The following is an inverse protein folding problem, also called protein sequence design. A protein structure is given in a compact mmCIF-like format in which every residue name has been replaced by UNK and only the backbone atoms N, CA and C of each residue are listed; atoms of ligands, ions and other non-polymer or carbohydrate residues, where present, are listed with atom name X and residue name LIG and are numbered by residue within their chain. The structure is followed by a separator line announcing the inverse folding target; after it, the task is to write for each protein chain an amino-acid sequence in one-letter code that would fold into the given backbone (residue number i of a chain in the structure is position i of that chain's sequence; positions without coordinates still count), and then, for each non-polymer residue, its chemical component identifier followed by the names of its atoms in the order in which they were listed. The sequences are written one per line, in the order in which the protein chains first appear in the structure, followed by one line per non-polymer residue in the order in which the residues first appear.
data_IF_395809476800
#
_entry.id   IF_395809476800
#
_cell.length_a   1.000
_cell.length_b   1.000
_cell.length_c   1.000
_cell.angle_alpha   90.00
_cell.angle_beta   90.00
_cell.angle_gamma   90.00
#
_symmetry.space_group_name_H-M   'P 1'
#
loop_
_entity.id
_entity.type
_entity.pdbx_description
1 polymer ?
#
# COMPACT_ATOMS: atom_id res chain seq x y z
N UNK A 1 -0.15 21.70 24.99
CA UNK A 1 -0.76 21.07 23.70
C UNK A 1 -0.82 19.40 24.11
N UNK A 2 -1.92 19.03 24.16
CA UNK A 2 -1.52 17.33 24.58
C UNK A 2 -1.21 16.51 23.78
N UNK A 3 -0.38 15.72 24.34
CA UNK A 3 0.06 14.72 23.30
C UNK A 3 -0.73 13.76 23.47
N UNK A 4 -1.83 13.71 22.65
CA UNK A 4 -2.85 12.24 22.93
C UNK A 4 -1.76 11.26 22.84
N UNK A 5 -1.32 10.02 23.23
CA UNK A 5 -0.48 9.13 23.05
C UNK A 5 -1.57 7.81 22.55
N UNK A 6 -1.69 7.65 21.40
CA UNK A 6 -2.55 6.11 20.91
C UNK A 6 -1.35 4.87 21.04
N UNK A 7 -1.61 4.08 22.11
CA UNK A 7 -0.49 3.85 22.35
C UNK A 7 -0.11 2.13 21.17
N UNK A 8 -1.41 2.30 20.10
CA UNK A 8 -1.84 1.11 19.14
C UNK A 8 -1.60 2.05 17.70
N UNK A 9 -1.10 3.43 17.38
CA UNK A 9 -1.17 3.66 16.61
C UNK A 9 0.32 4.60 16.35
N UNK A 10 0.64 3.74 14.74
CA UNK A 10 2.33 4.34 14.50
C UNK A 10 1.86 5.22 13.10
N UNK A 11 2.42 6.15 12.96
CA UNK A 11 2.47 7.15 12.29
C UNK A 11 3.88 7.68 11.70
N UNK A 12 3.98 7.31 10.42
CA UNK A 12 5.24 7.01 9.53
C UNK A 12 4.68 8.75 8.81
N UNK A 13 5.92 9.48 8.65
CA UNK A 13 6.01 10.50 7.42
C UNK A 13 7.32 10.20 7.02
N UNK A 14 7.04 11.22 6.17
CA UNK A 14 8.13 11.34 4.55
C UNK A 14 8.90 10.79 3.71
N UNK A 15 8.46 10.17 3.02
CA UNK A 15 8.45 9.06 1.74
C UNK A 15 8.70 7.70 2.51
N UNK A 16 7.26 7.35 2.81
CA UNK A 16 7.47 5.95 3.23
C UNK A 16 6.94 4.71 2.08
N UNK A 17 7.68 3.72 2.94
CA UNK A 17 7.72 2.29 1.93
C UNK A 17 6.82 1.55 3.13
N UNK A 18 5.90 0.57 2.01
CA UNK A 18 5.42 -0.21 2.47
C UNK A 18 6.10 -1.64 1.55
N UNK A 19 6.50 -2.96 2.36
CA UNK A 19 6.36 -4.02 1.88
C UNK A 19 5.63 -5.01 2.58
N UNK A 20 5.07 -5.62 1.28
CA UNK A 20 4.12 -7.37 1.81
C UNK A 20 5.11 -7.91 1.13
N UNK A 21 5.61 -8.66 1.86
CA UNK A 21 6.85 -9.93 1.69
C UNK A 21 5.95 -11.58 1.52
N UNK A 22 4.43 -11.38 1.78
CA UNK A 22 3.73 -12.77 1.81
C UNK A 22 3.83 -12.89 0.30
N UNK A 23 4.16 -14.31 -0.17
CA UNK A 23 4.19 -14.50 -1.30
C UNK A 23 3.05 -14.58 -2.17
N UNK A 24 1.84 -14.75 -1.85
CA UNK A 24 1.12 -14.52 -2.59
C UNK A 24 0.26 -13.38 -2.86
N UNK A 25 0.80 -11.90 -2.58
CA UNK A 25 0.20 -10.68 -2.29
C UNK A 25 1.19 -9.96 -2.44
N UNK A 26 2.35 -9.68 -2.93
CA UNK A 26 3.71 -9.32 -3.35
C UNK A 26 3.52 -8.01 -3.52
N UNK A 27 3.66 -7.13 -2.92
CA UNK A 27 3.37 -5.80 -3.37
C UNK A 27 4.23 -4.39 -2.61
N UNK A 28 4.80 -3.35 -3.20
CA UNK A 28 5.54 -2.39 -2.75
C UNK A 28 4.57 -0.94 -3.06
N UNK A 29 4.27 -0.09 -1.56
CA UNK A 29 4.07 0.82 -1.72
C UNK A 29 4.68 2.47 -1.24
N UNK A 30 4.92 3.28 -2.17
CA UNK A 30 5.60 4.52 -1.73
C UNK A 30 4.43 5.42 -1.68
N UNK A 31 4.58 6.44 -0.25
CA UNK A 31 3.56 7.58 -0.08
C UNK A 31 4.63 8.47 0.58
N UNK A 32 3.62 9.48 0.90
CA UNK A 32 4.60 10.81 1.51
C UNK A 32 3.91 10.32 3.68
N UNK A 33 2.58 9.96 3.76
CA UNK A 33 2.54 9.57 5.08
C UNK A 33 1.97 8.16 5.11
N UNK A 34 1.76 7.25 5.84
CA UNK A 34 1.13 6.35 6.77
C UNK A 34 0.79 6.45 7.66
N UNK A 35 -0.34 5.99 8.56
CA UNK A 35 -0.93 5.79 9.82
C UNK A 35 -0.83 4.15 9.96
N UNK A 36 -0.73 3.51 11.26
CA UNK A 36 -0.61 2.19 11.51
C UNK A 36 -1.12 2.29 12.08
N UNK A 37 -2.77 1.44 12.15
CA UNK A 37 -3.05 0.83 13.83
C UNK A 37 -3.12 -0.67 14.21
N UNK A 38 -1.66 -0.89 15.02
CA UNK A 38 -1.62 -2.15 15.19
C UNK A 38 -2.40 -3.14 16.17
N UNK A 39 -3.60 -2.46 16.29
CA UNK A 39 -4.80 -3.77 16.88
C UNK A 39 -5.85 -3.90 16.43
N UNK A 40 -5.85 -3.50 15.19
CA UNK A 40 -7.15 -3.38 14.10
C UNK A 40 -6.11 -4.58 12.80
N UNK A 41 -4.86 -4.12 12.58
CA UNK A 41 -3.93 -4.43 11.88
C UNK A 41 -4.40 -3.69 10.35
N UNK A 42 -4.73 -2.38 10.69
CA UNK A 42 -5.18 -1.64 9.28
C UNK A 42 -3.99 -0.32 9.28
N UNK A 43 -3.63 -0.01 7.96
CA UNK A 43 -3.00 0.93 7.55
C UNK A 43 -3.78 1.76 6.64
N UNK A 44 -3.25 2.88 7.08
CA UNK A 44 -4.33 4.11 5.91
C UNK A 44 -3.09 5.15 5.40
N UNK A 45 -3.27 5.49 4.38
CA UNK A 45 -2.63 6.73 3.66
C UNK A 45 -3.73 7.34 3.20
N UNK A 46 -3.62 9.14 3.70
CA UNK A 46 -5.03 10.04 2.70
C UNK A 46 -3.61 10.90 1.37
N UNK A 47 -2.64 10.48 1.16
CA UNK A 47 -1.67 11.18 0.16
C UNK A 47 -1.40 10.06 -0.66
N UNK A 48 -1.19 10.58 -1.66
CA UNK A 48 -0.41 10.00 -3.04
C UNK A 48 -0.09 8.78 -2.78
N UNK A 49 -0.42 7.48 -3.76
CA UNK A 49 0.19 6.60 -3.44
C UNK A 49 0.77 5.83 -5.02
N UNK A 50 1.79 5.52 -4.53
CA UNK A 50 2.43 4.58 -5.97
C UNK A 50 2.85 3.11 -5.26
N UNK A 51 2.17 2.06 -6.13
CA UNK A 51 2.41 0.43 -5.89
C UNK A 51 3.13 -0.07 -6.97
N UNK A 52 3.52 -1.27 -6.51
CA UNK A 52 3.85 -2.05 -7.86
C UNK A 52 3.83 -3.63 -7.74
N UNK A 53 3.14 -4.25 -7.76
CA UNK A 53 2.81 -5.67 -7.99
C UNK A 53 3.29 -6.11 -9.06
N UNK A 54 3.29 -7.89 -8.99
CA UNK A 54 3.76 -9.03 -9.83
C UNK A 54 2.90 -8.54 -11.01
N UNK A 55 1.90 -8.05 -11.45
CA UNK A 55 0.87 -7.25 -12.43
C UNK A 55 1.00 -5.97 -13.19
N UNK A 56 1.86 -5.43 -12.52
CA UNK A 56 2.27 -4.14 -12.72
C UNK A 56 2.38 -2.92 -11.58
N UNK A 57 2.17 -1.67 -12.38
CA UNK A 57 2.28 -0.57 -11.48
C UNK A 57 1.27 0.05 -10.98
N UNK A 58 0.57 0.31 -10.35
CA UNK A 58 -0.82 1.28 -10.11
C UNK A 58 -0.39 3.23 -9.23
N UNK A 59 -1.66 3.70 -9.17
CA UNK A 59 -1.30 5.16 -8.44
C UNK A 59 -3.12 4.62 -8.11
N UNK A 60 -2.96 5.71 -6.78
CA UNK A 60 -4.21 6.61 -6.57
C UNK A 60 -4.23 7.66 -5.78
N UNK A 61 -5.03 8.52 -4.80
CA UNK A 61 -4.99 9.73 -4.26
C UNK A 61 -4.87 8.85 -2.75
N UNK A 62 -5.41 7.57 -2.51
CA UNK A 62 -5.05 7.48 -0.81
C UNK A 62 -5.01 6.03 -0.60
N UNK A 63 -5.14 5.13 0.22
CA UNK A 63 -4.93 3.65 0.34
C UNK A 63 -5.65 3.51 1.68
N UNK A 64 -5.68 2.24 1.68
CA UNK A 64 -6.08 1.29 2.91
C UNK A 64 -5.92 -0.24 2.67
N UNK A 65 -5.07 -0.72 3.61
CA UNK A 65 -4.69 -2.21 3.88
C UNK A 65 -4.99 -2.47 4.85
N UNK A 66 -5.93 -3.67 4.90
CA UNK A 66 -6.35 -4.50 5.68
C UNK A 66 -6.09 -6.00 5.70
N UNK A 67 -4.67 -6.31 6.97
CA UNK A 67 -3.84 -7.51 7.20
C UNK A 67 -4.89 -8.17 7.17
N UNK A 68 -6.13 -8.23 7.86
CA UNK A 68 -7.02 -9.19 8.18
C UNK A 68 -7.61 -10.06 7.21
N UNK A 69 -8.33 -9.10 6.54
CA UNK A 69 -8.88 -9.21 5.55
C UNK A 69 -8.36 -10.04 4.09
N UNK A 70 -6.81 -9.42 4.10
CA UNK A 70 -6.10 -9.23 3.22
C UNK A 70 -6.50 -8.64 1.88
N UNK A 71 -6.64 -7.40 1.86
CA UNK A 71 -7.17 -6.38 0.85
C UNK A 71 -6.22 -4.86 1.03
N UNK A 72 -5.55 -5.13 -0.28
CA UNK A 72 -5.06 -3.44 -0.60
C UNK A 72 -6.31 -2.80 -1.24
N UNK A 73 -6.55 -1.20 -0.52
CA UNK A 73 -7.57 -1.05 -1.05
C UNK A 73 -7.27 0.44 -2.08
N UNK A 74 -7.16 0.63 -2.81
CA UNK A 74 -6.67 2.16 -3.42
C UNK A 74 -8.08 3.14 -3.68
N UNK A 75 -8.23 4.09 -3.41
CA UNK A 75 -8.91 5.20 -3.91
C UNK A 75 -8.87 6.24 -4.57
N UNK A 76 -10.01 6.10 -5.46
CA UNK A 76 -9.75 7.46 -6.63
C UNK A 76 -9.65 8.90 -6.54
N UNK A 77 -8.57 9.65 -7.31
CA UNK A 77 -8.72 8.73 -9.27
C UNK A 77 -7.65 7.67 -8.82
N UNK A 78 -7.65 6.73 -9.69
CA UNK A 78 -7.08 5.53 -10.04
C UNK A 78 -6.47 5.44 -10.88
N UNK A 79 -5.24 4.61 -10.89
CA UNK A 79 -4.39 4.04 -12.55
C UNK A 79 -3.86 2.77 -12.20
N UNK A 80 -4.21 1.86 -13.35
CA UNK A 80 -3.36 0.99 -12.99
C UNK A 80 -2.67 0.78 -14.28
N UNK A 81 -1.33 0.09 -14.62
CA UNK A 81 -0.77 -0.26 -15.85
C UNK A 81 -0.18 -1.63 -15.52
N UNK A 82 -0.62 -2.75 -16.34
CA UNK A 82 -0.32 -3.63 -16.10
C UNK A 82 0.93 -4.21 -17.14
N UNK A 83 1.68 -5.14 -16.86
CA UNK A 83 2.48 -5.72 -17.62
C UNK A 83 2.14 -6.29 -18.49
N UNK A 84 2.51 -6.20 -19.77
CA UNK A 84 1.96 -6.51 -21.33
C UNK A 84 2.52 -8.24 -20.91
N UNK A 85 1.61 -9.49 -21.70
CA UNK A 85 2.43 -10.78 -21.83
C UNK A 85 3.38 -10.53 -22.20
N UNK A 86 4.29 -10.98 -22.13
CA UNK A 86 5.93 -11.37 -22.57
C UNK A 86 5.43 -12.52 -23.33
N UNK A 87 4.99 -12.98 -24.60
CA UNK A 87 5.03 -13.70 -25.42
C UNK A 87 6.09 -14.75 -24.90
N UNK A 88 6.33 -16.18 -23.74
CA UNK A 88 7.37 -17.39 -23.60
C UNK A 88 7.80 -17.14 -25.12
N UNK A 89 8.86 -16.94 -25.74
CA UNK A 89 9.71 -16.93 -26.61
C UNK A 89 9.82 -18.30 -26.71
N UNK A 90 9.02 -19.73 -26.72
CA UNK A 90 9.26 -20.75 -26.95
C UNK A 90 10.28 -20.85 -28.25
N UNK A 91 11.62 -21.30 -26.94
CA UNK A 91 12.48 -21.63 -27.86
C UNK A 91 12.52 -23.35 -27.87
#
# INVERSE_FOLDING_TARGET
MDLFFFPHHLDLFKNVTLYDTAPELFYKLTTQSASINLKSQKIFGEESVLGECIYGTFSGQAFMIDKKGKVLSIKGPCTIRFLGYTKSSRR
#
